data_IF_021017465966
#
_entry.id   IF_021017465966
#
_cell.length_a   1.000
_cell.length_b   1.000
_cell.length_c   1.000
_cell.angle_alpha   90.00
_cell.angle_beta   90.00
_cell.angle_gamma   90.00
#
_symmetry.space_group_name_H-M   'P 1'
#
loop_
_entity.id
_entity.type
_entity.pdbx_description
1 polymer ?
#
# COMPACT_ATOMS: atom_id res chain seq x y z
N UNK A 1 -46.59 31.10 27.22
CA UNK A 1 -46.40 29.53 26.73
C UNK A 1 -46.42 29.09 25.22
N UNK A 2 -46.18 29.99 24.20
CA UNK A 2 -46.19 30.17 22.86
C UNK A 2 -44.69 30.43 22.35
N UNK A 3 -44.13 30.79 22.89
CA UNK A 3 -41.98 31.08 22.66
C UNK A 3 -40.89 29.78 23.23
N UNK A 4 -42.06 29.12 23.90
CA UNK A 4 -40.62 27.53 24.09
C UNK A 4 -40.77 26.78 23.05
N UNK A 5 -41.53 26.79 21.94
CA UNK A 5 -42.03 25.56 21.06
C UNK A 5 -40.99 25.51 20.02
N UNK A 6 -40.61 26.99 19.88
CA UNK A 6 -39.73 27.55 18.69
C UNK A 6 -38.20 27.01 18.77
N UNK A 7 -37.92 26.84 20.01
CA UNK A 7 -36.41 26.74 20.22
C UNK A 7 -35.88 24.99 20.49
N UNK A 8 -36.74 24.09 20.42
CA UNK A 8 -36.73 22.61 20.32
C UNK A 8 -36.37 21.95 19.12
N UNK A 9 -36.78 22.89 17.72
CA UNK A 9 -37.00 21.91 16.78
C UNK A 9 -35.59 22.56 15.46
N UNK A 10 -34.90 23.15 16.18
CA UNK A 10 -33.33 23.52 15.17
C UNK A 10 -32.22 22.91 16.20
N UNK A 11 -32.57 21.85 17.23
CA UNK A 11 -31.62 20.84 17.67
C UNK A 11 -31.04 19.63 16.72
N UNK A 12 -31.97 19.71 15.82
CA UNK A 12 -31.98 18.05 15.20
C UNK A 12 -31.63 17.73 13.33
N UNK A 13 -30.92 19.08 13.36
CA UNK A 13 -30.05 18.99 11.76
C UNK A 13 -28.44 19.01 11.99
N UNK A 14 -27.94 18.35 13.18
CA UNK A 14 -26.38 18.20 12.66
C UNK A 14 -25.86 16.79 12.91
N UNK A 15 -26.57 15.73 12.63
CA UNK A 15 -25.56 14.87 11.90
C UNK A 15 -25.39 14.33 10.95
N UNK A 16 -23.81 15.57 10.37
CA UNK A 16 -23.59 15.19 9.59
C UNK A 16 -22.79 14.05 9.92
N UNK A 17 -23.57 13.15 9.25
CA UNK A 17 -22.34 11.75 8.59
C UNK A 17 -21.33 11.97 8.13
N UNK A 18 -20.20 12.27 9.19
CA UNK A 18 -18.32 12.22 8.08
C UNK A 18 -18.69 10.82 7.73
N UNK A 19 -18.92 10.30 6.96
CA UNK A 19 -18.48 9.48 5.72
C UNK A 19 -17.10 10.05 5.59
N UNK A 20 -16.21 9.65 6.17
CA UNK A 20 -14.65 9.65 5.73
C UNK A 20 -14.44 9.34 4.85
N UNK A 21 -14.48 10.22 3.80
CA UNK A 21 -13.71 10.20 2.61
C UNK A 21 -12.37 9.91 2.78
N UNK A 22 -12.05 8.28 2.24
CA UNK A 22 -10.86 7.89 2.67
C UNK A 22 -9.93 8.78 1.63
N UNK A 23 -8.96 9.76 1.79
CA UNK A 23 -8.47 10.17 1.38
C UNK A 23 -7.49 9.28 0.28
N UNK A 24 -7.51 9.27 -1.19
CA UNK A 24 -6.75 9.44 -2.19
C UNK A 24 -5.42 9.70 -2.03
N UNK A 25 -4.30 8.61 -2.10
CA UNK A 25 -2.97 8.90 -1.67
C UNK A 25 -2.54 9.27 -3.91
N UNK A 26 -1.64 10.43 -3.53
CA UNK A 26 -0.96 10.33 -4.84
C UNK A 26 0.61 9.67 -4.80
N UNK A 27 1.65 9.60 -5.41
CA UNK A 27 2.66 9.12 -5.40
C UNK A 27 3.49 9.60 -4.30
N UNK A 28 3.32 11.06 -4.79
CA UNK A 28 4.20 12.22 -3.62
C UNK A 28 3.74 11.65 -2.32
N UNK A 29 2.52 11.69 -2.16
CA UNK A 29 2.04 11.61 -0.91
C UNK A 29 2.49 10.41 0.02
N UNK A 30 3.01 9.20 -0.65
CA UNK A 30 3.04 7.99 0.00
C UNK A 30 5.23 8.09 0.78
N UNK A 31 4.84 8.11 1.68
CA UNK A 31 5.89 7.78 3.01
C UNK A 31 6.71 6.90 2.71
N UNK A 32 8.26 7.41 2.25
CA UNK A 32 9.13 6.21 1.78
C UNK A 32 9.84 6.25 3.28
N UNK A 33 9.44 5.35 3.79
CA UNK A 33 10.24 4.57 5.13
C UNK A 33 11.41 4.41 4.89
N UNK A 34 11.54 4.14 3.89
CA UNK A 34 13.54 3.51 3.78
C UNK A 34 14.38 4.85 3.91
N UNK A 35 13.78 5.60 3.34
CA UNK A 35 14.76 6.96 3.23
C UNK A 35 15.08 7.37 5.03
N UNK A 36 14.20 7.44 5.75
CA UNK A 36 14.15 8.10 7.19
C UNK A 36 14.63 6.22 7.62
N UNK A 37 14.56 5.23 7.95
CA UNK A 37 15.05 3.70 8.50
C UNK A 37 14.92 3.09 7.32
N UNK A 38 16.21 2.74 6.85
CA UNK A 38 17.01 1.88 6.17
C UNK A 38 16.38 0.22 6.34
N UNK A 39 15.90 0.06 7.51
CA UNK A 39 15.68 -1.05 8.35
C UNK A 39 13.88 -1.57 7.84
N UNK A 40 13.31 -0.10 7.42
CA UNK A 40 11.91 -0.50 7.42
C UNK A 40 11.42 -0.48 5.36
N UNK A 41 10.71 -1.42 5.35
CA UNK A 41 10.17 -1.39 4.13
C UNK A 41 8.85 -1.65 3.87
N UNK A 42 8.15 -1.44 4.45
CA UNK A 42 6.38 -1.41 4.27
C UNK A 42 6.25 0.09 4.93
N UNK A 43 5.45 0.84 3.89
CA UNK A 43 4.74 2.53 4.24
C UNK A 43 3.25 1.93 3.92
N UNK A 44 2.98 2.09 5.49
CA UNK A 44 1.12 1.45 6.14
C UNK A 44 0.08 2.79 6.54
N UNK A 45 0.50 3.76 6.09
CA UNK A 45 0.00 4.90 6.28
C UNK A 45 -1.37 4.93 6.83
N UNK A 46 -2.50 4.21 6.25
CA UNK A 46 -3.64 4.02 6.69
C UNK A 46 -3.79 2.86 7.58
N UNK A 47 -2.99 2.22 8.42
CA UNK A 47 -2.53 1.20 8.86
C UNK A 47 -3.34 -0.24 8.84
N UNK A 48 -3.14 -0.64 7.20
CA UNK A 48 -4.15 -1.46 7.16
C UNK A 48 -3.27 -3.43 7.86
N UNK A 49 -1.82 -3.13 7.48
CA UNK A 49 -1.04 -4.12 8.17
C UNK A 49 -0.96 -3.92 9.34
N UNK A 50 -1.14 -4.90 10.31
CA UNK A 50 -1.12 -4.59 11.75
C UNK A 50 0.50 -4.25 12.16
N UNK A 51 0.71 -3.64 13.17
CA UNK A 51 2.29 -3.92 13.61
C UNK A 51 2.90 -5.03 13.59
N UNK A 52 2.39 -5.67 14.11
CA UNK A 52 3.52 -7.37 14.34
C UNK A 52 3.68 -7.83 12.48
N UNK A 53 2.67 -7.30 11.80
CA UNK A 53 2.58 -7.91 10.05
C UNK A 53 3.82 -7.26 9.76
N UNK A 54 3.98 -5.35 10.03
CA UNK A 54 4.73 -4.93 9.11
C UNK A 54 6.08 -5.19 10.01
N UNK A 55 6.49 -5.25 10.92
CA UNK A 55 7.15 -5.57 11.78
C UNK A 55 8.14 -7.12 10.88
N UNK A 56 7.50 -8.00 11.08
CA UNK A 56 7.40 -9.64 10.34
C UNK A 56 8.79 -8.99 8.85
N UNK A 57 7.44 -8.16 8.05
CA UNK A 57 7.73 -7.96 6.40
C UNK A 57 9.02 -7.35 6.75
N UNK A 58 9.20 -6.66 7.07
CA UNK A 58 10.49 -5.46 7.52
C UNK A 58 11.43 -6.71 7.52
N UNK A 59 11.71 -7.74 8.76
CA UNK A 59 13.06 -8.31 9.33
C UNK A 59 12.94 -9.45 7.86
N UNK A 60 12.13 -10.05 7.32
CA UNK A 60 12.43 -11.05 6.15
C UNK A 60 12.94 -9.93 5.01
N UNK A 61 12.58 -8.64 4.66
CA UNK A 61 12.88 -8.20 3.24
C UNK A 61 14.40 -7.58 3.82
N UNK A 62 14.52 -7.00 4.88
CA UNK A 62 15.91 -6.31 5.66
C UNK A 62 17.18 -7.91 5.27
N UNK A 63 16.17 -8.80 5.96
CA UNK A 63 17.49 -10.23 5.38
C UNK A 63 17.70 -10.34 4.14
N UNK A 64 16.84 -10.37 3.34
CA UNK A 64 16.68 -10.25 1.65
C UNK A 64 17.93 -9.46 0.98
N UNK A 65 17.48 -7.91 1.41
CA UNK A 65 18.62 -7.03 0.90
C UNK A 65 19.93 -7.29 1.24
N UNK A 66 20.12 -7.35 2.66
CA UNK A 66 21.69 -7.55 3.43
C UNK A 66 22.13 -9.13 2.18
N UNK A 67 21.30 -9.82 1.75
CA UNK A 67 21.73 -11.36 1.42
C UNK A 67 22.33 -11.11 -0.68
N UNK A 68 21.76 -9.15 -1.00
CA UNK A 68 22.40 -8.80 -2.04
C UNK A 68 21.11 -9.42 -3.27
N UNK A 69 20.01 -10.13 -3.18
CA UNK A 69 19.31 -10.56 -3.83
C UNK A 69 18.32 -10.04 -4.38
N UNK A 70 17.52 -8.91 -3.47
CA UNK A 70 16.57 -8.33 -4.45
C UNK A 70 16.33 -7.24 -3.22
N UNK A 71 15.78 -5.67 -4.02
CA UNK A 71 15.56 -4.79 -2.71
C UNK A 71 13.88 -4.71 -2.93
N UNK A 72 13.02 -4.63 -1.75
CA UNK A 72 11.92 -4.87 -1.87
C UNK A 72 11.16 -3.23 -1.32
N UNK A 73 10.41 -2.81 -1.56
CA UNK A 73 9.01 -2.11 -0.92
C UNK A 73 8.04 -2.75 -1.29
N UNK A 74 7.26 -2.49 -0.05
CA UNK A 74 5.45 -2.41 0.11
C UNK A 74 4.69 -1.30 0.49
N UNK A 75 3.68 -1.32 -0.25
CA UNK A 75 2.69 0.16 0.13
C UNK A 75 1.85 -0.65 0.21
N UNK A 76 0.88 -0.04 1.38
CA UNK A 76 -0.84 -0.67 1.70
C UNK A 76 -1.51 0.91 1.95
N UNK A 77 -2.68 0.92 1.14
CA UNK A 77 -3.06 2.13 0.87
C UNK A 77 -4.98 2.25 0.99
N UNK A 78 -5.64 2.77 1.92
CA UNK A 78 -6.96 2.70 1.11
C UNK A 78 -7.32 2.73 -0.36
N UNK A 79 -6.88 3.74 -0.85
CA UNK A 79 -7.19 4.75 -1.74
C UNK A 79 -6.08 5.05 -2.70
N UNK A 80 -6.28 5.32 -3.94
CA UNK A 80 -5.17 5.82 -4.91
C UNK A 80 -5.77 6.75 -6.14
N UNK A 81 -7.34 6.79 -5.37
CA UNK A 81 -8.31 7.41 -6.40
C UNK A 81 -8.29 6.36 -7.71
N UNK A 82 -8.43 7.68 -8.68
CA UNK A 82 -8.79 6.49 -10.15
C UNK A 82 -7.63 6.10 -11.05
N UNK A 83 -6.56 6.28 -10.21
CA UNK A 83 -5.43 5.58 -10.88
C UNK A 83 -5.11 4.19 -11.17
N UNK A 84 -4.53 3.59 -12.09
CA UNK A 84 -4.17 2.32 -12.70
C UNK A 84 -3.07 1.88 -11.60
N UNK A 85 -3.24 0.66 -10.47
CA UNK A 85 -2.45 0.42 -9.31
C UNK A 85 -1.12 -0.07 -10.76
N UNK A 86 -1.09 -0.65 -11.55
CA UNK A 86 -0.01 -0.48 -12.43
C UNK A 86 0.78 0.54 -12.52
N UNK A 87 0.49 1.52 -13.38
CA UNK A 87 0.82 2.98 -13.10
C UNK A 87 1.51 3.74 -12.32
N UNK A 88 0.49 3.41 -11.00
CA UNK A 88 0.63 4.41 -9.79
C UNK A 88 2.32 3.63 -9.00
N UNK A 89 2.19 2.25 -9.30
CA UNK A 89 3.55 1.77 -8.84
C UNK A 89 4.60 1.37 -9.21
N UNK A 90 4.25 1.32 -10.63
CA UNK A 90 5.87 2.14 -11.72
C UNK A 90 6.10 3.65 -10.88
N UNK A 91 5.23 4.48 -11.17
CA UNK A 91 5.83 5.51 -11.17
C UNK A 91 6.82 5.89 -9.51
N UNK A 92 6.21 5.05 -8.40
CA UNK A 92 6.22 4.85 -7.18
C UNK A 92 7.96 4.62 -6.81
N UNK A 93 7.85 3.19 -7.18
CA UNK A 93 9.40 2.89 -7.69
C UNK A 93 10.35 3.14 -7.82
N UNK A 94 10.19 3.65 -9.65
CA UNK A 94 11.13 5.12 -10.21
C UNK A 94 11.78 6.02 -9.57
N UNK A 95 10.57 6.93 -8.56
CA UNK A 95 10.51 8.20 -8.13
C UNK A 95 11.66 7.63 -6.50
N UNK A 96 11.37 6.08 -6.13
CA UNK A 96 12.03 5.82 -4.96
C UNK A 96 13.43 5.53 -4.72
N UNK A 97 13.70 5.14 -6.89
CA UNK A 97 14.65 4.30 -6.94
C UNK A 97 15.27 3.32 -6.39
N UNK A 98 13.95 2.19 -6.66
CA UNK A 98 14.13 0.85 -6.15
C UNK A 98 14.85 0.12 -6.69
N UNK A 99 15.59 -0.83 -6.16
CA UNK A 99 16.59 -2.04 -6.78
C UNK A 99 18.32 -1.19 -6.86
N UNK A 100 19.12 -1.72 -7.34
CA UNK A 100 20.13 -1.56 -7.39
C UNK A 100 20.51 -1.41 -9.22
N UNK A 101 20.84 0.06 -10.13
CA UNK A 101 20.95 0.11 -10.96
C UNK A 101 21.41 -1.36 -12.20
N UNK A 102 22.43 -2.06 -11.83
CA UNK A 102 23.83 -2.81 -12.23
C UNK A 102 23.04 -4.12 -12.10
N UNK A 103 22.23 -4.30 -11.46
CA UNK A 103 21.54 -5.62 -10.77
C UNK A 103 20.04 -5.51 -11.53
N UNK A 104 19.13 -4.56 -11.42
CA UNK A 104 17.71 -4.23 -12.02
C UNK A 104 17.04 -5.07 -11.29
N UNK A 105 16.97 -5.30 -9.60
CA UNK A 105 17.08 -6.30 -8.21
C UNK A 105 15.75 -5.64 -7.61
N UNK A 106 14.98 -4.40 -8.14
CA UNK A 106 13.96 -3.76 -7.77
C UNK A 106 12.56 -4.61 -7.84
N UNK A 107 12.29 -4.82 -6.66
CA UNK A 107 10.46 -5.13 -6.39
C UNK A 107 9.43 -4.07 -5.86
N UNK A 108 8.18 -3.79 -6.51
CA UNK A 108 7.60 -3.31 -5.76
C UNK A 108 6.03 -4.10 -5.25
N UNK A 109 5.32 -3.61 -4.48
CA UNK A 109 4.12 -4.63 -3.73
C UNK A 109 3.29 -3.19 -3.89
N UNK A 110 2.25 -3.60 -4.43
CA UNK A 110 0.96 -2.17 -3.83
C UNK A 110 0.01 -3.22 -3.32
N UNK A 111 -0.55 -2.61 -2.43
CA UNK A 111 -1.96 -3.11 -2.02
C UNK A 111 -3.02 -1.70 -2.07
N UNK A 112 -4.19 -1.94 -2.67
CA UNK A 112 -5.40 -0.81 -2.95
C UNK A 112 -6.67 -1.42 -2.70
N UNK A 113 -7.11 -0.95 -1.34
CA UNK A 113 -8.14 -1.89 -1.02
C UNK A 113 -9.62 -1.52 -1.38
N UNK A 114 -9.71 -0.26 -1.68
CA UNK A 114 -10.71 0.50 -2.22
C UNK A 114 -11.36 -0.05 -4.00
N UNK A 115 -9.88 -1.00 -4.35
CA UNK A 115 -9.84 -1.18 -5.89
C UNK A 115 -10.07 -2.68 -5.65
N UNK A 116 -9.89 -3.34 -4.73
CA UNK A 116 -9.37 -4.73 -4.18
C UNK A 116 -7.99 -5.15 -4.89
N UNK A 117 -7.28 -4.68 -5.34
CA UNK A 117 -6.41 -4.25 -6.04
C UNK A 117 -4.78 -4.81 -5.25
N UNK A 118 -4.32 -5.99 -6.14
CA UNK A 118 -2.87 -5.98 -5.57
C UNK A 118 -1.71 -6.25 -6.47
N UNK A 119 -0.64 -5.52 -7.17
CA UNK A 119 0.17 -5.05 -7.92
C UNK A 119 1.38 -5.68 -7.39
N UNK A 120 2.07 -6.45 -8.38
CA UNK A 120 3.36 -6.33 -7.90
C UNK A 120 4.37 -6.41 -9.18
N UNK A 121 5.61 -5.57 -9.21
CA UNK A 121 6.63 -5.27 -10.27
C UNK A 121 8.09 -5.81 -10.12
N UNK A 122 8.43 -6.24 -10.54
CA UNK A 122 10.08 -6.67 -10.64
C UNK A 122 10.99 -5.76 -11.65
N UNK A 123 12.31 -5.47 -11.35
CA UNK A 123 13.29 -5.47 -12.19
C UNK A 123 13.62 -6.28 -13.19
N UNK A 124 13.85 -6.37 -13.97
CA UNK A 124 14.54 -7.16 -15.27
C UNK A 124 15.63 -7.78 -14.61
N UNK A 125 16.26 -8.09 -13.74
CA UNK A 125 16.96 -8.89 -12.92
C UNK A 125 16.82 -9.58 -12.32
N UNK A 126 14.99 -10.09 -11.26
CA UNK A 126 14.30 -10.16 -11.24
C UNK A 126 13.37 -11.17 -11.76
N UNK A 127 13.21 -11.40 -13.30
CA UNK A 127 12.49 -12.16 -14.02
C UNK A 127 12.68 -13.35 -14.53
N UNK A 128 14.41 -13.75 -13.89
CA UNK A 128 14.26 -15.43 -13.96
C UNK A 128 13.49 -15.90 -13.06
N UNK A 129 13.90 -15.15 -11.58
CA UNK A 129 13.37 -15.95 -10.17
C UNK A 129 11.98 -15.92 -10.38
N UNK A 130 11.52 -14.55 -10.46
CA UNK A 130 10.06 -14.07 -10.34
C UNK A 130 9.47 -13.99 -12.15
N UNK A 131 9.38 -14.87 -12.89
CA UNK A 131 8.84 -14.38 -13.76
C UNK A 131 6.79 -13.85 -13.69
N UNK A 132 6.76 -13.21 -14.68
CA UNK A 132 4.91 -12.43 -14.31
C UNK A 132 3.93 -13.95 -14.10
N UNK A 133 4.14 -14.73 -15.03
CA UNK A 133 3.12 -16.38 -14.43
C UNK A 133 2.85 -16.40 -13.18
N UNK A 134 4.22 -16.36 -12.38
CA UNK A 134 4.30 -16.79 -11.28
C UNK A 134 4.07 -15.76 -10.21
N UNK A 135 4.21 -14.59 -10.65
CA UNK A 135 3.77 -13.45 -9.68
C UNK A 135 2.32 -13.10 -9.90
N UNK A 136 1.75 -13.07 -10.96
CA UNK A 136 0.25 -13.59 -11.35
C UNK A 136 -0.46 -15.12 -10.29
N UNK A 137 -0.22 -15.85 -10.66
CA UNK A 137 -0.32 -17.27 -9.43
C UNK A 137 0.15 -17.12 -8.01
N UNK A 138 1.15 -16.36 -7.09
CA UNK A 138 1.34 -15.99 -5.97
C UNK A 138 -0.22 -14.67 -5.31
N UNK A 139 -0.07 -14.00 -6.53
CA UNK A 139 -1.34 -12.73 -5.96
C UNK A 139 -2.44 -13.36 -6.04
N UNK A 140 -3.16 -14.45 -7.06
CA UNK A 140 -4.03 -14.92 -7.00
C UNK A 140 -4.75 -16.03 -6.15
N UNK A 141 -3.61 -16.66 -5.70
CA UNK A 141 -3.53 -17.96 -4.72
C UNK A 141 -3.80 -17.65 -3.80
N UNK A 142 -2.57 -16.68 -2.75
CA UNK A 142 -2.13 -16.77 -1.74
C UNK A 142 -2.48 -15.16 -1.49
N UNK A 143 -2.22 -14.08 -2.33
CA UNK A 143 -2.49 -12.57 -1.41
C UNK A 143 -4.07 -12.01 -1.63
N UNK A 144 -4.95 -12.34 -2.96
CA UNK A 144 -6.08 -11.78 -2.88
C UNK A 144 -7.23 -12.97 -1.87
N UNK A 145 -6.75 -13.90 -1.79
CA UNK A 145 -7.78 -14.78 -0.56
C UNK A 145 -7.75 -13.81 0.71
N UNK A 146 -6.14 -14.21 1.17
CA UNK A 146 -6.21 -13.63 2.34
C UNK A 146 -6.38 -11.94 2.36
N UNK A 147 -6.11 -11.14 1.45
CA UNK A 147 -6.68 -9.66 1.29
C UNK A 147 -8.41 -9.43 1.43
N UNK A 148 -8.50 -10.36 1.03
CA UNK A 148 -10.30 -10.09 0.53
C UNK A 148 -11.00 -10.78 2.17
N UNK A 149 -10.37 -11.60 2.92
CA UNK A 149 -10.83 -12.15 4.09
C UNK A 149 -10.53 -11.15 5.24
N UNK A 150 -9.64 -10.14 5.10
CA UNK A 150 -9.03 -8.99 5.65
C UNK A 150 -7.92 -9.62 6.86
N UNK A 151 -7.33 -10.71 6.63
CA UNK A 151 -6.21 -11.67 7.29
C UNK A 151 -4.91 -11.15 7.33
#
# INVERSE_FOLDING_TARGET
>A
MRKLFVILLFAFCAANTLFGSSRAYRVEDIPNVQAADRTRFVSNPDGLLSQSAGYRIDTMLYSLKESGRAQVVVVAVNSIGDEVPFDFLQQLVTRWGVGRKEADDGLGILLVVDQGAIEIQTGYGLEGDLPDALLKRIINNYMLPAFRERD
#
